data_IF_332787048358
#
_entry.id   IF_332787048358
#
_cell.length_a   1.000
_cell.length_b   1.000
_cell.length_c   1.000
_cell.angle_alpha   90.00
_cell.angle_beta   90.00
_cell.angle_gamma   90.00
#
_symmetry.space_group_name_H-M   'P 1'
#
loop_
_entity.id
_entity.type
_entity.pdbx_description
1 polymer ?
#
# COMPACT_ATOMS: atom_id res chain seq x y z
N UNK A 1 -32.52 1.55 -52.48
CA UNK A 1 -32.45 1.98 -51.16
C UNK A 1 -31.83 1.56 -50.38
N UNK A 2 -30.81 2.91 -49.48
CA UNK A 2 -29.77 3.09 -48.79
C UNK A 2 -29.97 2.11 -47.31
N UNK A 3 -28.73 1.42 -47.06
CA UNK A 3 -28.83 0.64 -45.69
C UNK A 3 -28.97 1.48 -44.76
N UNK A 4 -29.71 1.80 -43.70
CA UNK A 4 -30.11 1.75 -42.52
C UNK A 4 -29.28 1.91 -41.54
N UNK A 5 -27.73 2.51 -41.66
CA UNK A 5 -27.33 1.96 -39.83
C UNK A 5 -27.54 2.37 -38.97
N UNK A 6 -28.73 1.25 -38.07
CA UNK A 6 -29.80 1.06 -37.04
C UNK A 6 -28.35 1.43 -36.18
N UNK A 7 -27.40 0.48 -35.57
CA UNK A 7 -26.65 0.53 -34.56
C UNK A 7 -25.84 2.21 -34.14
N UNK A 8 -25.98 3.19 -35.23
CA UNK A 8 -25.54 4.56 -34.68
C UNK A 8 -26.42 5.28 -33.99
N UNK A 9 -28.08 4.99 -33.89
CA UNK A 9 -29.31 5.49 -34.02
C UNK A 9 -29.59 4.99 -32.47
N UNK A 10 -28.81 4.22 -31.38
CA UNK A 10 -28.95 3.63 -30.25
C UNK A 10 -28.00 4.39 -29.14
N UNK A 11 -29.15 4.49 -28.29
CA UNK A 11 -28.25 5.32 -26.83
C UNK A 11 -27.04 5.24 -26.49
N UNK A 12 -26.52 3.88 -26.24
CA UNK A 12 -25.44 2.60 -26.44
C UNK A 12 -24.57 2.97 -27.12
N UNK A 13 -24.64 3.52 -28.27
CA UNK A 13 -23.61 3.50 -29.37
C UNK A 13 -21.96 4.23 -29.32
N UNK A 14 -20.84 3.44 -28.90
CA UNK A 14 -19.89 4.12 -28.11
C UNK A 14 -19.28 5.20 -28.91
N UNK A 15 -19.62 5.84 -30.18
CA UNK A 15 -19.36 6.82 -30.99
C UNK A 15 -20.68 8.05 -30.89
N UNK A 16 -21.30 7.79 -30.61
CA UNK A 16 -22.29 8.84 -30.09
C UNK A 16 -21.47 9.60 -29.03
N UNK A 17 -21.72 11.69 -29.78
CA UNK A 17 -21.10 12.62 -28.97
C UNK A 17 -21.06 12.56 -27.35
N UNK A 18 -22.98 12.29 -27.05
CA UNK A 18 -23.17 12.48 -25.57
C UNK A 18 -22.43 11.28 -25.11
N UNK A 19 -21.99 9.87 -25.34
CA UNK A 19 -21.47 8.74 -24.49
C UNK A 19 -20.10 9.36 -24.85
N UNK A 20 -19.37 9.83 -25.50
CA UNK A 20 -17.99 10.16 -25.60
C UNK A 20 -17.48 11.04 -24.27
N UNK A 21 -18.34 12.31 -24.61
CA UNK A 21 -18.36 13.41 -23.26
C UNK A 21 -18.82 13.25 -22.17
N UNK A 22 -19.80 12.17 -22.04
CA UNK A 22 -19.87 11.03 -20.41
C UNK A 22 -18.55 10.50 -19.97
N UNK A 23 -18.34 10.15 -21.14
CA UNK A 23 -16.65 8.92 -20.76
C UNK A 23 -15.54 9.98 -20.31
N UNK A 24 -15.55 11.21 -20.80
CA UNK A 24 -14.84 12.29 -20.88
C UNK A 24 -14.51 12.74 -19.31
N UNK A 25 -16.08 12.99 -18.89
CA UNK A 25 -15.86 13.94 -17.70
C UNK A 25 -16.42 12.49 -16.45
N UNK A 26 -16.33 11.87 -17.04
CA UNK A 26 -15.77 10.66 -15.61
C UNK A 26 -14.58 10.38 -15.81
N UNK A 27 -13.55 10.40 -16.49
CA UNK A 27 -12.27 10.14 -16.32
C UNK A 27 -11.53 11.58 -16.11
N UNK A 28 -12.11 12.31 -16.36
CA UNK A 28 -11.50 13.91 -15.55
C UNK A 28 -12.13 13.82 -14.36
N UNK A 29 -13.02 13.89 -13.62
CA UNK A 29 -13.25 13.35 -12.59
C UNK A 29 -11.86 12.22 -11.63
N UNK A 30 -12.11 11.26 -12.15
CA UNK A 30 -10.96 9.89 -11.50
C UNK A 30 -9.89 10.63 -11.49
N UNK A 31 -9.23 11.12 -12.76
CA UNK A 31 -7.88 12.04 -12.94
C UNK A 31 -7.63 13.23 -11.78
N UNK A 32 -8.90 13.86 -11.45
CA UNK A 32 -8.90 14.64 -10.34
C UNK A 32 -8.72 14.05 -8.88
N UNK A 33 -9.74 13.36 -8.94
CA UNK A 33 -9.20 12.73 -7.33
C UNK A 33 -8.39 11.33 -7.17
N UNK A 34 -7.53 10.76 -8.54
CA UNK A 34 -6.07 10.16 -8.37
C UNK A 34 -5.03 11.53 -7.88
N UNK A 35 -5.59 12.79 -8.74
CA UNK A 35 -4.39 13.57 -8.08
C UNK A 35 -4.50 14.25 -6.76
N UNK A 36 -5.51 13.99 -6.22
CA UNK A 36 -5.68 14.93 -4.68
C UNK A 36 -5.36 13.28 -3.66
N UNK A 37 -5.96 12.63 -4.15
CA UNK A 37 -4.79 11.32 -3.39
C UNK A 37 -3.33 11.07 -3.13
N UNK A 38 -3.07 11.26 -4.35
CA UNK A 38 -1.35 11.30 -4.34
C UNK A 38 -1.05 12.41 -3.54
N UNK A 39 -1.39 13.67 -3.66
CA UNK A 39 -1.26 14.95 -2.98
C UNK A 39 -1.03 15.01 -1.51
N UNK A 40 -2.44 14.10 -1.45
CA UNK A 40 -2.61 13.69 0.13
C UNK A 40 -1.37 12.58 0.80
N UNK A 41 -1.06 11.39 -0.01
CA UNK A 41 0.00 10.10 0.32
C UNK A 41 1.49 11.33 0.59
N UNK A 42 1.76 12.17 -0.36
CA UNK A 42 2.99 12.87 -0.67
C UNK A 42 3.11 13.41 0.74
N UNK A 43 2.08 14.52 0.63
CA UNK A 43 2.27 15.15 2.47
C UNK A 43 2.36 14.43 3.67
N UNK A 44 1.96 12.95 3.29
CA UNK A 44 1.84 11.83 4.97
C UNK A 44 3.66 11.27 4.57
N UNK A 45 4.03 10.86 3.62
CA UNK A 45 5.17 10.55 3.51
C UNK A 45 6.32 11.48 4.07
N UNK A 46 5.74 13.05 3.85
CA UNK A 46 6.87 13.71 4.00
C UNK A 46 6.87 14.14 5.48
N UNK A 47 5.61 13.83 6.37
CA UNK A 47 5.50 14.52 7.39
C UNK A 47 5.99 13.16 8.27
N UNK A 48 5.68 11.79 8.02
CA UNK A 48 6.57 10.61 8.81
C UNK A 48 7.85 10.92 8.36
N UNK A 49 8.55 11.32 7.45
CA UNK A 49 10.08 11.23 7.48
C UNK A 49 10.58 12.55 8.28
N UNK A 50 9.86 13.57 8.06
CA UNK A 50 10.58 14.41 9.18
C UNK A 50 9.91 14.03 10.40
N UNK A 51 8.76 13.49 10.71
CA UNK A 51 8.98 13.12 12.29
C UNK A 51 10.41 12.41 12.72
N UNK A 52 10.07 11.26 12.11
CA UNK A 52 11.62 10.57 11.91
C UNK A 52 12.93 11.10 12.08
N UNK A 53 13.23 11.79 11.51
CA UNK A 53 14.29 12.50 11.09
C UNK A 53 14.51 13.88 12.80
N UNK A 54 13.40 14.08 13.20
CA UNK A 54 12.84 15.00 14.54
C UNK A 54 13.32 13.66 15.48
N UNK A 55 12.94 12.68 15.18
CA UNK A 55 12.54 11.81 17.04
C UNK A 55 14.69 11.55 16.70
N UNK A 56 15.06 11.43 16.04
CA UNK A 56 16.54 10.90 15.86
C UNK A 56 17.47 12.21 15.96
N UNK A 57 17.24 13.35 15.92
CA UNK A 57 18.26 14.56 15.97
C UNK A 57 17.99 14.89 17.71
N UNK A 58 16.44 14.49 18.15
CA UNK A 58 15.91 14.29 20.25
C UNK A 58 16.90 12.94 20.37
N UNK A 59 16.98 12.28 19.92
CA UNK A 59 18.37 10.98 20.59
C UNK A 59 19.64 11.61 20.15
N UNK A 60 20.14 12.27 19.25
CA UNK A 60 21.46 12.60 19.06
C UNK A 60 21.57 13.91 19.84
N UNK A 61 20.98 14.64 20.13
CA UNK A 61 20.97 16.07 21.10
C UNK A 61 20.72 15.58 22.84
N UNK A 62 20.34 14.22 23.09
CA UNK A 62 20.65 14.60 24.34
C UNK A 62 21.93 13.95 24.84
N UNK A 63 22.56 14.78 25.60
CA UNK A 63 23.61 15.12 26.50
C UNK A 63 23.55 13.41 27.36
N UNK A 64 24.85 12.85 27.39
CA UNK A 64 24.99 11.58 28.07
C UNK A 64 24.56 12.61 29.34
N UNK A 65 24.66 11.59 30.39
CA UNK A 65 24.04 12.44 32.03
C UNK A 65 25.47 13.27 32.44
N UNK A 66 26.41 12.54 32.21
CA UNK A 66 27.71 12.87 32.33
C UNK A 66 28.40 14.36 31.56
N UNK A 67 27.85 14.37 30.66
CA UNK A 67 27.81 16.01 29.86
C UNK A 67 26.83 16.44 29.96
N UNK A 68 25.69 16.58 30.56
CA UNK A 68 24.68 17.48 31.44
C UNK A 68 24.96 18.06 32.35
N UNK A 69 25.21 17.28 33.02
CA UNK A 69 26.33 17.75 34.58
C UNK A 69 27.24 18.58 34.44
N UNK A 70 28.39 18.36 33.36
CA UNK A 70 29.22 19.40 32.95
C UNK A 70 28.89 20.49 32.74
N UNK A 71 28.09 20.63 31.83
CA UNK A 71 27.24 22.09 31.38
C UNK A 71 26.37 22.71 32.32
N UNK A 72 25.91 21.79 33.13
CA UNK A 72 25.26 22.93 34.19
C UNK A 72 26.39 23.77 35.07
N UNK A 73 27.08 22.68 35.47
CA UNK A 73 28.53 23.57 36.12
C UNK A 73 29.13 24.50 35.42
N UNK A 74 29.48 24.12 34.38
CA UNK A 74 30.10 25.51 33.38
C UNK A 74 29.31 26.44 33.27
N UNK A 75 27.80 26.23 33.02
CA UNK A 75 27.17 27.42 33.05
C UNK A 75 26.71 27.64 34.23
N UNK A 76 26.91 27.71 35.78
CA UNK A 76 26.90 28.05 36.82
C UNK A 76 28.34 29.03 36.94
N UNK A 77 28.95 28.75 36.13
CA UNK A 77 30.61 29.45 36.46
C UNK A 77 30.45 30.99 34.98
N UNK A 78 29.69 30.11 34.09
CA UNK A 78 29.91 31.32 33.07
C UNK A 78 28.76 32.63 33.32
N UNK A 79 28.42 32.98 34.61
CA UNK A 79 27.19 34.03 35.03
C UNK A 79 27.80 35.18 36.04
N UNK A 80 29.19 35.46 34.60
CA UNK A 80 29.96 36.91 35.40
C UNK A 80 30.15 37.41 34.13
N UNK A 81 28.89 38.62 34.28
CA UNK A 81 28.38 39.33 33.01
C UNK A 81 29.84 40.48 33.16
N UNK A 82 31.24 39.78 32.27
CA UNK A 82 31.85 41.47 31.64
C UNK A 82 32.90 40.53 30.27
N UNK A 83 33.05 41.17 29.40
CA UNK A 83 33.41 41.42 28.28
C UNK A 83 32.60 40.33 27.00
N UNK A 84 32.05 41.15 26.75
CA UNK A 84 31.68 41.05 25.47
C UNK A 84 32.50 41.70 24.67
N UNK A 85 33.01 40.94 23.41
CA UNK A 85 34.13 41.56 22.22
C UNK A 85 33.49 40.61 21.26
N UNK A 86 33.99 41.31 20.05
CA UNK A 86 33.21 41.13 18.36
C UNK A 86 33.78 40.06 17.77
N UNK A 87 33.50 39.18 17.12
CA UNK A 87 34.47 38.09 16.28
C UNK A 87 33.99 37.98 15.32
N UNK A 88 34.08 38.43 13.96
CA UNK A 88 33.54 38.36 12.84
C UNK A 88 33.44 36.73 12.15
N UNK A 89 32.76 36.95 10.97
CA UNK A 89 32.70 35.22 10.25
C UNK A 89 33.61 35.18 9.15
N UNK A 90 34.23 33.96 9.79
CA UNK A 90 35.85 33.75 8.74
C UNK A 90 35.42 32.33 7.99
N UNK A 91 35.04 32.15 6.67
CA UNK A 91 35.31 31.21 5.73
C UNK A 91 35.65 30.09 5.99
N UNK A 92 34.88 28.62 6.19
CA UNK A 92 35.08 27.20 6.20
C UNK A 92 35.58 26.87 4.83
N UNK A 93 36.82 27.03 4.67
CA UNK A 93 37.42 26.18 3.14
C UNK A 93 37.36 24.94 4.25
N UNK A 94 36.90 23.53 3.22
CA UNK A 94 37.17 22.40 3.49
C UNK A 94 38.44 21.82 2.64
N UNK A 95 39.40 21.33 3.99
CA UNK A 95 40.26 20.46 3.96
C UNK A 95 40.12 19.27 3.99
N UNK A 96 40.35 18.49 3.27
CA UNK A 96 40.10 16.86 3.08
C UNK A 96 41.53 16.25 4.25
N UNK A 97 40.88 15.84 5.36
CA UNK A 97 41.53 15.29 6.46
C UNK A 97 40.58 13.94 7.03
N UNK A 98 41.18 12.88 6.51
CA UNK A 98 40.57 11.59 7.49
C UNK A 98 40.42 11.47 8.37
N UNK A 99 39.29 11.23 9.23
CA UNK A 99 39.07 11.16 10.31
C UNK A 99 37.93 9.93 10.21
N UNK A 100 38.78 8.70 11.00
CA UNK A 100 38.08 7.34 11.10
C UNK A 100 37.46 7.85 12.25
N UNK A 101 35.62 6.99 12.15
CA UNK A 101 34.91 6.86 12.99
C UNK A 101 33.07 7.10 12.38
N UNK A 102 33.26 5.42 12.35
CA UNK A 102 31.41 5.75 12.54
C UNK A 102 30.95 6.58 11.30
N UNK A 103 30.91 6.64 9.82
CA UNK A 103 30.52 7.15 9.41
C UNK A 103 30.50 5.92 7.91
N UNK A 104 29.52 4.98 7.95
CA UNK A 104 28.81 4.09 6.52
C UNK A 104 30.21 4.03 5.88
N UNK A 105 30.83 2.93 5.88
CA UNK A 105 31.83 2.22 4.30
C UNK A 105 31.15 1.98 3.04
N UNK A 106 30.28 3.34 3.07
CA UNK A 106 29.34 3.20 1.21
C UNK A 106 31.04 2.87 0.12
N UNK A 107 32.19 2.89 0.45
CA UNK A 107 33.66 2.16 -0.35
C UNK A 107 33.46 0.89 0.25
N UNK A 108 33.52 -0.10 -1.15
CA UNK A 108 34.25 -1.65 -0.95
C UNK A 108 35.40 -1.83 -1.18
N UNK A 109 36.47 -2.30 -0.16
CA UNK A 109 37.72 -2.65 -0.08
C UNK A 109 38.11 -2.45 -1.49
N UNK A 110 37.50 -2.54 -2.84
CA UNK A 110 38.00 -2.17 -4.10
C UNK A 110 37.87 -0.62 -3.97
N UNK A 111 37.15 0.44 -3.08
CA UNK A 111 36.95 1.73 -3.86
C UNK A 111 36.14 2.09 -4.46
N UNK A 112 35.33 0.94 -4.85
CA UNK A 112 33.68 1.34 -5.69
C UNK A 112 32.38 1.74 -4.38
N UNK A 113 31.33 2.07 -5.01
CA UNK A 113 30.39 2.20 -4.02
C UNK A 113 29.26 1.39 -4.42
N UNK A 114 29.34 0.38 -3.19
CA UNK A 114 27.94 -1.15 -3.79
C UNK A 114 26.70 -0.35 -3.05
N UNK A 115 25.86 0.19 -3.60
CA UNK A 115 24.26 0.85 -3.12
C UNK A 115 23.43 -0.37 -3.24
N UNK A 116 24.08 -1.90 -3.55
CA UNK A 116 23.71 -2.93 -3.38
C UNK A 116 23.83 -3.61 -2.10
N UNK A 117 24.56 -3.50 -1.17
CA UNK A 117 24.86 -4.25 -0.33
C UNK A 117 24.23 -4.21 0.93
N UNK A 118 22.75 -3.25 1.25
CA UNK A 118 22.30 -2.96 1.89
C UNK A 118 20.53 -3.88 1.82
N UNK A 119 20.85 -4.26 0.41
CA UNK A 119 19.47 -4.76 -0.18
C UNK A 119 19.88 -6.67 -0.28
N UNK A 120 21.08 -6.63 0.03
CA UNK A 120 21.70 -8.22 -0.17
C UNK A 120 21.50 -8.69 1.19
N UNK A 121 21.81 -7.86 1.96
CA UNK A 121 21.88 -7.92 3.65
C UNK A 121 20.09 -8.34 4.21
N UNK A 122 19.67 -7.74 3.65
CA UNK A 122 18.01 -7.42 3.36
C UNK A 122 17.04 -8.73 3.01
N UNK A 123 17.44 -9.26 2.26
CA UNK A 123 17.01 -10.54 1.27
C UNK A 123 17.53 -11.75 2.05
N UNK A 124 19.28 -11.96 2.49
CA UNK A 124 19.36 -12.95 3.49
C UNK A 124 18.53 -13.08 4.50
N UNK A 125 17.78 -12.77 5.04
CA UNK A 125 17.28 -12.45 6.30
C UNK A 125 16.06 -12.96 5.68
N UNK A 126 15.01 -12.84 5.01
CA UNK A 126 13.60 -13.29 4.84
C UNK A 126 13.93 -14.52 4.22
N UNK A 127 14.84 -15.23 3.83
CA UNK A 127 14.72 -16.22 3.33
C UNK A 127 14.91 -17.53 4.50
N UNK A 128 15.16 -17.04 5.92
CA UNK A 128 15.54 -17.99 6.85
C UNK A 128 14.51 -19.01 8.04
N UNK A 129 13.08 -17.91 7.61
CA UNK A 129 12.17 -18.09 8.83
C UNK A 129 10.43 -18.47 7.98
N UNK A 130 10.83 -19.11 7.28
CA UNK A 130 9.71 -20.38 6.70
C UNK A 130 9.49 -21.64 6.56
N UNK A 131 9.59 -22.16 8.21
CA UNK A 131 9.63 -23.23 8.72
C UNK A 131 9.22 -23.80 9.78
N UNK A 132 7.56 -23.43 9.97
CA UNK A 132 6.61 -24.00 11.13
C UNK A 132 5.76 -24.76 10.81
N UNK A 133 5.14 -25.59 10.83
CA UNK A 133 3.57 -26.23 10.55
C UNK A 133 2.66 -25.12 11.06
N UNK A 134 1.47 -25.54 9.90
CA UNK A 134 0.49 -24.15 10.01
C UNK A 134 -0.64 -24.65 10.64
N UNK A 135 -1.08 -23.92 11.84
CA UNK A 135 -2.56 -24.09 12.28
C UNK A 135 -3.65 -23.10 11.59
N UNK A 136 -4.83 -23.08 11.49
CA UNK A 136 -6.00 -22.49 10.92
C UNK A 136 -6.06 -20.84 10.56
N UNK A 137 -5.40 -20.04 11.30
CA UNK A 137 -5.06 -19.03 11.04
C UNK A 137 -3.82 -18.60 9.90
N UNK A 138 -3.17 -19.46 9.63
CA UNK A 138 -2.28 -19.84 8.81
C UNK A 138 -2.80 -20.30 7.43
N UNK A 139 -3.84 -20.66 7.24
CA UNK A 139 -4.82 -20.62 6.15
C UNK A 139 -5.43 -19.71 5.41
N UNK A 140 -6.01 -18.56 6.58
CA UNK A 140 -6.04 -17.67 6.13
C UNK A 140 -5.42 -16.37 5.89
N UNK A 141 -4.32 -16.79 6.53
CA UNK A 141 -2.96 -15.79 6.16
C UNK A 141 -2.26 -16.11 4.67
N UNK A 142 -2.48 -17.46 4.11
CA UNK A 142 -2.12 -18.00 2.78
C UNK A 142 -2.93 -17.27 2.08
N UNK A 143 -4.24 -17.04 2.57
CA UNK A 143 -5.49 -16.75 0.85
C UNK A 143 -4.92 -15.03 1.17
N UNK A 144 -4.50 -14.50 1.89
CA UNK A 144 -4.01 -13.03 1.51
C UNK A 144 -2.66 -12.84 0.86
N UNK A 145 -1.66 -13.74 1.58
CA UNK A 145 -0.71 -13.95 0.44
C UNK A 145 -0.85 -14.57 -1.12
N UNK A 146 -1.83 -15.29 -1.02
CA UNK A 146 -2.36 -15.95 -2.62
C UNK A 146 -2.77 -13.81 -3.24
N UNK A 147 -3.50 -13.50 -2.48
CA UNK A 147 -3.74 -11.91 -3.17
C UNK A 147 -2.39 -11.17 -3.45
N UNK A 148 -0.97 -10.84 -2.80
CA UNK A 148 -0.46 -10.50 -2.22
C UNK A 148 1.02 -11.27 -3.49
N UNK A 149 0.50 -12.34 -4.25
CA UNK A 149 1.63 -12.65 -5.10
C UNK A 149 0.89 -12.83 -6.62
N UNK A 150 -0.19 -12.10 -6.68
CA UNK A 150 -0.51 -11.09 -7.70
C UNK A 150 -1.49 -11.82 -8.84
N UNK A 151 -1.89 -11.46 -9.75
CA UNK A 151 -3.29 -11.70 -10.54
C UNK A 151 -2.82 -12.95 -10.70
N UNK A 152 -3.47 -13.99 -10.64
CA UNK A 152 -2.72 -15.68 -10.97
C UNK A 152 -2.89 -15.83 -12.86
N UNK A 153 -1.76 -16.01 -13.60
CA UNK A 153 -1.71 -16.33 -14.84
C UNK A 153 -2.67 -16.77 -15.61
N UNK A 154 -3.52 -17.79 -14.73
CA UNK A 154 -3.88 -18.83 -15.42
C UNK A 154 -5.48 -18.66 -14.23
N UNK A 155 -6.28 -18.56 -15.14
CA UNK A 155 -7.98 -18.42 -14.34
C UNK A 155 -8.32 -20.06 -13.68
N UNK A 156 -8.94 -19.39 -12.45
CA UNK A 156 -9.00 -20.90 -11.36
C UNK A 156 -9.84 -21.69 -11.80
N UNK A 157 -9.89 -23.05 -11.18
CA UNK A 157 -10.68 -23.85 -11.68
C UNK A 157 -11.88 -23.84 -11.46
N UNK A 158 -12.79 -22.82 -11.03
CA UNK A 158 -14.21 -22.64 -11.30
C UNK A 158 -13.70 -21.13 -12.50
N UNK A 159 -13.27 -20.76 -12.66
CA UNK A 159 -13.65 -19.86 -14.09
C UNK A 159 -13.04 -20.90 -15.00
N UNK A 160 -12.23 -21.64 -14.96
CA UNK A 160 -11.98 -22.57 -16.24
C UNK A 160 -13.25 -23.81 -16.67
N UNK A 161 -14.27 -23.23 -15.67
CA UNK A 161 -15.89 -24.10 -15.56
C UNK A 161 -16.69 -22.84 -16.24
N UNK A 162 -17.30 -23.42 -18.07
CA UNK A 162 -17.66 -22.23 -18.68
C UNK A 162 -19.46 -22.42 -17.69
N UNK A 163 -20.36 -21.13 -17.39
CA UNK A 163 -21.09 -21.03 -16.66
C UNK A 163 -22.75 -21.59 -17.11
N UNK A 164 -22.51 -22.42 -18.39
CA UNK A 164 -23.54 -22.96 -18.91
C UNK A 164 -23.09 -24.60 -18.55
N UNK A 165 -21.75 -24.73 -17.96
CA UNK A 165 -21.60 -26.34 -17.44
C UNK A 165 -22.04 -26.18 -16.11
N UNK A 166 -23.01 -25.43 -15.39
CA UNK A 166 -22.84 -25.13 -14.25
C UNK A 166 -24.89 -26.20 -14.10
N UNK A 167 -24.54 -26.71 -13.61
CA UNK A 167 -26.01 -27.77 -13.11
C UNK A 167 -26.62 -26.78 -12.55
N UNK A 168 -26.70 -25.72 -12.13
CA UNK A 168 -27.66 -24.58 -11.43
C UNK A 168 -28.13 -24.09 -12.44
N UNK A 169 -28.01 -23.49 -13.48
CA UNK A 169 -28.40 -22.69 -14.39
C UNK A 169 -29.05 -23.23 -15.56
N UNK A 170 -29.08 -25.12 -15.52
CA UNK A 170 -30.14 -25.20 -16.54
C UNK A 170 -31.05 -24.24 -16.45
N UNK A 171 -32.17 -24.14 -17.99
CA UNK A 171 -33.04 -24.02 -18.41
C UNK A 171 -34.21 -24.93 -18.08
N UNK A 172 -35.40 -24.55 -17.17
CA UNK A 172 -36.41 -24.80 -16.63
C UNK A 172 -36.53 -26.15 -17.92
N UNK A 173 -36.78 -25.87 -19.12
CA UNK A 173 -36.99 -26.82 -20.11
C UNK A 173 -36.37 -28.33 -20.10
N UNK A 174 -34.86 -27.76 -19.64
CA UNK A 174 -34.14 -28.79 -20.12
C UNK A 174 -33.50 -29.57 -18.45
N UNK A 175 -34.75 -29.35 -17.39
CA UNK A 175 -34.59 -29.49 -16.15
C UNK A 175 -35.56 -30.99 -16.02
N UNK A 176 -34.87 -32.46 -15.62
CA UNK A 176 -36.27 -33.00 -15.47
C UNK A 176 -37.39 -33.00 -14.26
N UNK A 177 -38.40 -33.36 -14.20
CA UNK A 177 -39.26 -32.86 -12.97
C UNK A 177 -39.25 -33.08 -11.74
N UNK A 178 -37.88 -34.15 -11.75
CA UNK A 178 -37.42 -34.15 -10.08
C UNK A 178 -36.78 -32.97 -9.88
N UNK A 179 -35.58 -32.44 -10.70
CA UNK A 179 -35.02 -31.28 -10.20
C UNK A 179 -35.84 -29.88 -10.32
N UNK A 180 -36.89 -29.81 -10.80
CA UNK A 180 -37.75 -28.81 -10.91
C UNK A 180 -38.35 -28.85 -9.43
N UNK A 181 -39.12 -29.56 -9.14
CA UNK A 181 -39.26 -29.94 -7.83
C UNK A 181 -37.89 -29.53 -6.50
N UNK A 182 -36.77 -30.06 -6.49
CA UNK A 182 -35.97 -29.96 -5.61
C UNK A 182 -35.37 -28.85 -5.69
N UNK A 183 -35.79 -27.39 -7.13
CA UNK A 183 -35.44 -26.71 -6.95
C UNK A 183 -36.53 -25.94 -6.25
N UNK A 184 -37.46 -26.01 -6.45
CA UNK A 184 -38.75 -25.16 -5.89
C UNK A 184 -38.78 -25.37 -4.21
N UNK A 185 -38.78 -26.20 -3.61
CA UNK A 185 -38.63 -26.74 -2.47
C UNK A 185 -37.64 -26.17 -1.37
N UNK A 186 -36.22 -25.82 -2.63
CA UNK A 186 -34.60 -25.27 -1.71
C UNK A 186 -34.93 -23.86 -1.50
N UNK A 187 -35.14 -22.82 -2.83
CA UNK A 187 -35.18 -21.56 -2.98
C UNK A 187 -36.08 -20.92 -1.37
N UNK A 188 -37.61 -21.30 -1.54
CA UNK A 188 -38.28 -20.54 -0.30
C UNK A 188 -37.21 -21.05 1.09
N UNK A 189 -37.19 -21.83 1.79
CA UNK A 189 -35.59 -22.43 2.49
C UNK A 189 -34.41 -21.18 2.71
N UNK A 190 -34.09 -20.81 1.36
CA UNK A 190 -33.21 -20.45 1.14
C UNK A 190 -33.24 -18.36 1.25
N UNK A 191 -34.27 -18.14 0.67
CA UNK A 191 -35.28 -16.89 1.18
C UNK A 191 -35.75 -16.93 2.46
N UNK A 192 -36.24 -17.64 3.14
CA UNK A 192 -36.22 -17.82 4.50
C UNK A 192 -35.29 -16.91 5.22
N UNK A 193 -34.01 -17.81 4.90
CA UNK A 193 -33.10 -17.34 5.57
C UNK A 193 -32.19 -16.46 5.29
N UNK A 194 -32.47 -15.74 4.17
CA UNK A 194 -31.37 -14.48 3.93
C UNK A 194 -32.40 -13.06 4.01
N UNK A 195 -33.43 -13.84 4.55
CA UNK A 195 -34.49 -11.97 5.18
C UNK A 195 -34.43 -12.27 6.76
N UNK A 196 -34.72 -13.73 6.98
CA UNK A 196 -34.49 -13.78 8.74
C UNK A 196 -33.12 -13.64 9.23
N UNK A 197 -32.16 -13.61 8.43
CA UNK A 197 -30.60 -13.01 8.99
C UNK A 197 -30.36 -11.33 8.81
N UNK A 198 -31.16 -11.01 8.11
CA UNK A 198 -31.40 -9.68 7.61
C UNK A 198 -32.01 -9.02 9.02
N UNK A 199 -33.31 -9.01 9.72
CA UNK A 199 -33.83 -8.78 10.18
C UNK A 199 -33.09 -8.79 12.20
N UNK A 200 -32.17 -9.66 12.00
CA UNK A 200 -31.85 -9.76 13.72
C UNK A 200 -30.38 -9.07 13.76
N UNK A 201 -30.21 -8.53 12.48
CA UNK A 201 -28.66 -7.57 12.31
C UNK A 201 -28.83 -5.77 13.05
N UNK A 202 -30.06 -5.67 13.60
CA UNK A 202 -30.38 -3.91 14.15
C UNK A 202 -30.84 -4.50 15.59
N UNK A 203 -30.12 -4.58 16.59
CA UNK A 203 -30.64 -3.90 17.85
C UNK A 203 -28.91 -3.70 18.66
#
# INVERSE_FOLDING_TARGET
>A
MGKLNIAHHKSYHPYRADNIERVRRDEEEARLKEAIEDGRVSLADSEARITLLRERAKAESKPSKHKQEREEEKLLQSKNPLIAGPSSPSDHHVTKEKREGGALTLTASSGHINLFEELEYSHQNTLEHSGRAKSKAEIDKAKEKELERGVPLMPDEKDRRPWYMDKGLKHPKDMTDEEVQLKEQTEPENEREKWGKRSRGNK
#
